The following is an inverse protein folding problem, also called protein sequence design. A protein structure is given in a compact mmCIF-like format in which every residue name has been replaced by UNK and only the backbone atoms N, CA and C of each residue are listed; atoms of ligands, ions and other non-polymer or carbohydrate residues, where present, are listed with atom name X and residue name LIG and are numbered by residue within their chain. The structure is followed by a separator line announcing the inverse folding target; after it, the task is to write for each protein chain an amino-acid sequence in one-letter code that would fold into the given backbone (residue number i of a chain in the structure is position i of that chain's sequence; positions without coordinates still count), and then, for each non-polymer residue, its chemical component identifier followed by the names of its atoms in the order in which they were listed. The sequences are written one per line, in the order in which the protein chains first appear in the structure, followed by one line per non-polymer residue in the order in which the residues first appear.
data_IF_453773382222
#
_entry.id   IF_453773382222
#
_cell.length_a   1.000
_cell.length_b   1.000
_cell.length_c   1.000
_cell.angle_alpha   90.00
_cell.angle_beta   90.00
_cell.angle_gamma   90.00
#
_symmetry.space_group_name_H-M   'P 1'
#
loop_
_entity.id
_entity.type
_entity.pdbx_description
1 polymer ?
#
# COMPACT_ATOMS: atom_id res chain seq x y z
N UNK A 1 -12.78 10.60 19.87
CA UNK A 1 -11.35 10.73 19.69
C UNK A 1 -10.97 8.98 19.96
N UNK A 2 -11.24 8.07 18.25
CA UNK A 2 -10.74 6.90 18.98
C UNK A 2 -9.86 6.26 17.04
N UNK A 3 -9.02 6.99 16.50
CA UNK A 3 -8.43 7.10 15.49
C UNK A 3 -7.62 6.04 15.08
N UNK A 4 -7.17 5.61 16.08
CA UNK A 4 -6.09 4.36 16.20
C UNK A 4 -6.38 3.34 16.07
N UNK A 5 -7.72 3.13 16.64
CA UNK A 5 -8.47 1.59 17.08
C UNK A 5 -9.36 0.92 15.57
N UNK A 6 -8.82 1.80 14.58
CA UNK A 6 -9.47 1.76 12.96
C UNK A 6 -8.30 1.58 12.78
N UNK A 7 -7.31 1.67 12.74
CA UNK A 7 -5.99 0.83 12.34
C UNK A 7 -5.69 -0.81 12.03
N UNK A 8 -5.63 -1.06 10.82
CA UNK A 8 -5.85 -2.33 10.61
C UNK A 8 -3.94 -2.76 10.54
N UNK A 9 -2.96 -3.04 11.91
CA UNK A 9 -2.33 -3.70 11.82
C UNK A 9 -1.85 -4.86 11.28
N UNK A 10 -2.79 -5.54 10.96
CA UNK A 10 -2.25 -6.74 10.09
C UNK A 10 -1.60 -6.54 8.76
N UNK A 11 -2.44 -5.14 8.29
CA UNK A 11 -1.98 -5.57 6.76
C UNK A 11 -0.59 -4.34 6.93
N UNK A 12 -0.13 -3.77 7.49
CA UNK A 12 0.71 -3.16 7.85
C UNK A 12 1.49 -4.37 7.93
N UNK A 13 1.96 -5.25 8.79
CA UNK A 13 2.79 -6.25 9.16
C UNK A 13 2.88 -6.81 7.99
N UNK A 14 2.04 -7.39 7.12
CA UNK A 14 2.04 -8.06 5.88
C UNK A 14 2.95 -7.38 5.06
N UNK A 15 1.83 -6.14 4.97
CA UNK A 15 2.77 -5.52 3.55
C UNK A 15 4.20 -4.80 4.29
N UNK A 16 4.57 -4.55 5.13
CA UNK A 16 5.89 -4.65 5.15
C UNK A 16 6.68 -5.60 5.15
N UNK A 17 6.20 -6.80 5.87
CA UNK A 17 7.07 -8.26 5.55
C UNK A 17 7.24 -8.57 3.91
N UNK A 18 6.22 -8.46 3.15
CA UNK A 18 6.06 -8.69 1.74
C UNK A 18 7.16 -7.82 0.96
N UNK A 19 7.39 -6.17 1.74
CA UNK A 19 7.88 -4.91 1.39
C UNK A 19 9.55 -5.62 1.13
N UNK A 20 9.92 -5.98 2.46
CA UNK A 20 10.98 -6.24 3.30
C UNK A 20 11.68 -7.96 1.94
N UNK A 21 10.24 -8.64 2.02
CA UNK A 21 10.76 -9.61 1.32
C UNK A 21 10.96 -9.75 -0.21
N UNK A 22 10.76 -9.13 -0.61
CA UNK A 22 10.82 -8.47 -2.14
C UNK A 22 12.40 -8.02 -2.37
N UNK A 23 12.93 -6.95 -1.70
CA UNK A 23 14.36 -6.69 -1.20
C UNK A 23 15.23 -7.55 -1.18
N UNK A 24 14.74 -8.52 -0.31
CA UNK A 24 15.83 -9.95 -0.02
C UNK A 24 16.09 -10.95 -0.86
N UNK A 25 14.88 -10.87 -1.83
CA UNK A 25 14.69 -11.63 -3.18
C UNK A 25 15.97 -11.31 -4.13
N UNK A 26 15.30 -9.69 -4.18
CA UNK A 26 16.14 -8.77 -5.27
C UNK A 26 17.65 -8.33 -4.75
N UNK A 27 18.43 -8.61 -3.84
CA UNK A 27 19.53 -8.38 -3.57
C UNK A 27 19.98 -10.27 -3.73
N UNK A 28 19.70 -11.31 -3.01
CA UNK A 28 19.50 -12.72 -3.05
C UNK A 28 19.65 -13.43 -4.84
N UNK A 29 19.03 -12.82 -5.66
CA UNK A 29 18.68 -13.64 -6.57
C UNK A 29 18.61 -12.72 -8.12
N UNK A 30 17.65 -11.87 -8.05
CA UNK A 30 17.72 -10.54 -9.43
C UNK A 30 17.08 -9.15 -9.34
N UNK A 31 17.60 -8.47 -9.47
CA UNK A 31 17.01 -6.85 -9.11
C UNK A 31 16.01 -6.25 -9.39
N UNK A 32 15.55 -7.20 -10.25
CA UNK A 32 14.01 -7.15 -11.29
C UNK A 32 12.99 -7.13 -10.12
N UNK A 33 13.05 -7.64 -8.93
CA UNK A 33 12.14 -7.81 -7.85
C UNK A 33 12.43 -6.31 -7.23
N UNK A 34 13.15 -5.67 -7.07
CA UNK A 34 13.08 -4.33 -5.86
C UNK A 34 12.12 -3.78 -6.31
N UNK A 35 11.58 -3.31 -7.76
CA UNK A 35 10.13 -2.62 -7.89
C UNK A 35 8.82 -3.43 -7.17
N UNK A 36 8.64 -4.62 -7.16
CA UNK A 36 7.88 -5.37 -6.60
C UNK A 36 7.52 -5.12 -5.32
N UNK A 37 8.70 -4.58 -4.40
CA UNK A 37 8.24 -4.29 -2.95
C UNK A 37 7.12 -3.15 -2.72
N UNK A 38 6.60 -2.76 -4.06
CA UNK A 38 5.98 -1.39 -3.98
C UNK A 38 4.88 -2.15 -3.88
N UNK A 39 4.50 -3.40 -4.00
CA UNK A 39 2.79 -4.33 -3.82
C UNK A 39 2.80 -4.41 -2.20
N UNK A 40 4.10 -4.85 -1.38
CA UNK A 40 3.74 -4.26 0.12
C UNK A 40 3.43 -3.35 0.78
N UNK A 41 3.95 -1.77 -0.29
CA UNK A 41 3.47 -0.95 0.56
C UNK A 41 1.79 -0.44 0.29
N UNK A 42 1.49 -0.70 -1.28
CA UNK A 42 -0.14 -0.97 -1.59
C UNK A 42 -0.87 -1.82 -0.69
N UNK A 43 -0.14 -2.84 -0.27
CA UNK A 43 -1.14 -3.90 0.46
C UNK A 43 -1.40 -2.89 2.16
N UNK A 44 -0.42 -2.63 2.33
CA UNK A 44 -0.43 -1.67 3.73
C UNK A 44 -1.52 -0.59 3.60
N UNK A 45 -1.51 0.09 2.68
CA UNK A 45 -2.07 1.30 2.40
C UNK A 45 -3.73 0.55 2.34
N UNK A 46 -3.92 0.01 1.25
CA UNK A 46 -4.95 -0.97 0.80
C UNK A 46 -6.12 -1.31 2.62
N UNK A 47 -5.51 -1.77 3.13
CA UNK A 47 -5.54 -2.75 4.12
C UNK A 47 -6.57 -1.30 5.40
N UNK A 48 -6.37 -0.01 4.96
CA UNK A 48 -6.73 0.87 5.87
C UNK A 48 -8.17 1.47 4.99
N UNK A 49 -8.86 2.11 6.16
CA UNK A 49 -10.48 2.47 6.33
C UNK A 49 -10.28 3.85 5.68
N UNK A 50 -8.88 4.66 6.02
CA UNK A 50 -9.28 5.75 5.30
C UNK A 50 -7.49 6.62 4.65
N UNK A 51 -7.92 7.36 3.52
CA UNK A 51 -6.59 7.06 2.96
C UNK A 51 -5.17 7.95 4.00
N UNK A 52 -5.61 9.04 4.92
CA UNK A 52 -4.51 9.83 5.49
C UNK A 52 -4.02 8.46 6.45
N UNK A 53 -4.69 7.63 6.80
CA UNK A 53 -4.55 6.56 7.65
C UNK A 53 -4.01 5.72 6.74
N UNK A 54 -4.07 4.86 5.30
CA UNK A 54 -3.27 4.59 4.28
C UNK A 54 -1.95 5.31 4.02
N UNK A 55 -1.57 6.89 4.01
CA UNK A 55 -0.51 7.43 3.38
C UNK A 55 0.57 7.28 4.83
N UNK A 56 0.10 7.22 6.36
CA UNK A 56 0.98 7.35 7.25
C UNK A 56 1.29 5.77 7.48
N UNK A 57 0.37 4.68 6.75
CA UNK A 57 1.12 3.30 7.23
C UNK A 57 1.29 2.37 5.70
N UNK A 58 1.32 3.71 4.89
CA UNK A 58 2.74 3.47 3.61
C UNK A 58 4.17 3.87 4.07
N UNK A 59 3.94 5.02 4.79
CA UNK A 59 5.34 5.48 5.36
C UNK A 59 5.68 4.36 6.48
N UNK A 60 4.97 4.01 7.38
CA UNK A 60 5.39 3.34 8.30
C UNK A 60 5.76 1.45 7.62
N UNK A 61 5.12 1.47 6.71
CA UNK A 61 5.54 -0.29 6.24
C UNK A 61 6.86 0.05 5.77
N UNK A 62 7.18 1.45 5.19
CA UNK A 62 8.39 1.09 4.06
C UNK A 62 10.07 1.49 5.50
N UNK A 63 9.87 1.39 6.82
CA UNK A 63 10.83 0.98 7.83
C UNK A 63 11.43 -0.31 7.10
N UNK A 64 11.03 -1.21 6.89
CA UNK A 64 11.98 -2.39 6.88
C UNK A 64 12.97 -2.08 5.30
N UNK A 65 12.27 -0.96 4.50
CA UNK A 65 12.85 -0.84 3.42
C UNK A 65 13.89 0.48 4.22
N UNK A 66 13.94 0.90 4.76
CA UNK A 66 14.70 2.23 4.91
C UNK A 66 16.13 1.12 6.09
N UNK A 67 15.43 0.42 6.35
CA UNK A 67 16.97 -0.79 7.36
C UNK A 67 17.60 -1.28 6.46
N UNK A 68 16.93 -1.97 5.40
CA UNK A 68 17.35 -2.52 4.48
C UNK A 68 18.43 -1.86 3.45
N UNK A 69 17.97 -0.53 3.49
CA UNK A 69 18.52 0.22 2.57
C UNK A 69 20.31 0.89 3.17
N UNK A 70 20.32 0.66 4.84
CA UNK A 70 21.40 1.27 5.83
C UNK A 70 22.13 -0.16 5.94
N UNK A 71 21.70 -1.37 5.27
CA UNK A 71 22.23 -2.52 5.27
C UNK A 71 23.16 -2.88 4.27
N UNK A 72 22.94 -1.93 3.12
CA UNK A 72 23.44 -2.52 1.71
C UNK A 72 22.73 -3.29 0.63
N UNK A 73 21.67 -3.78 1.33
CA UNK A 73 20.80 -4.55 0.06
C UNK A 73 20.38 -4.18 -1.04
N UNK A 74 20.47 -2.43 -1.26
CA UNK A 74 19.99 -2.03 -2.21
C UNK A 74 21.45 -1.24 -2.53
N UNK A 75 22.55 -1.62 -2.94
CA UNK A 75 23.41 -1.32 -2.82
C UNK A 75 24.37 0.11 -2.09
N UNK A 76 25.93 -0.15 -1.88
CA UNK A 76 26.71 0.39 -1.27
C UNK A 76 26.59 1.54 -1.94
N UNK A 77 26.63 2.59 -0.89
CA UNK A 77 27.59 4.14 -0.86
C UNK A 77 28.73 3.77 -0.83
N UNK A 78 29.57 3.68 -1.84
CA UNK A 78 31.22 3.91 -1.82
C UNK A 78 31.55 4.76 -1.43
N UNK A 79 31.49 6.07 -2.33
CA UNK A 79 31.79 7.68 -2.24
C UNK A 79 30.52 8.47 -2.66
N UNK A 80 31.25 9.37 -1.79
CA UNK A 80 30.13 10.47 -2.24
C UNK A 80 29.47 11.49 -1.23
N UNK A 81 28.36 12.40 -1.66
CA UNK A 81 27.16 12.83 -0.67
C UNK A 81 26.18 11.41 -0.18
N UNK A 82 26.24 10.67 -0.50
CA UNK A 82 25.11 9.61 -0.11
C UNK A 82 25.97 9.03 1.19
N UNK A 83 27.27 8.84 1.29
CA UNK A 83 27.86 8.60 2.63
C UNK A 83 28.08 9.58 3.62
N UNK A 84 27.55 11.28 3.57
CA UNK A 84 27.26 11.57 4.77
C UNK A 84 25.69 11.95 5.82
N UNK A 85 25.91 12.22 6.72
CA UNK A 85 25.04 12.14 7.61
C UNK A 85 24.01 12.79 7.09
N UNK A 86 23.54 13.61 6.02
CA UNK A 86 22.34 14.29 5.42
C UNK A 86 22.51 14.03 4.35
N UNK A 87 23.21 13.06 3.72
CA UNK A 87 22.44 12.34 2.33
C UNK A 87 21.74 11.00 3.09
N UNK A 88 22.76 10.85 3.83
CA UNK A 88 22.17 9.00 4.31
C UNK A 88 20.51 9.70 4.80
N UNK A 89 19.42 10.35 5.75
CA UNK A 89 18.73 11.55 6.01
C UNK A 89 17.76 11.44 4.86
N UNK A 90 18.87 11.92 3.82
CA UNK A 90 17.85 12.58 2.36
C UNK A 90 17.39 11.45 1.59
N UNK A 91 18.28 10.04 1.67
CA UNK A 91 17.47 9.40 0.72
C UNK A 91 16.53 8.30 2.52
N UNK A 92 16.44 8.67 3.92
CA UNK A 92 15.51 8.08 4.60
C UNK A 92 14.06 8.72 4.33
N UNK A 93 14.64 10.11 4.34
CA UNK A 93 13.27 10.51 3.91
C UNK A 93 12.32 10.63 2.69
N UNK A 94 13.28 10.31 1.62
CA UNK A 94 12.62 10.09 -0.08
C UNK A 94 12.01 8.41 0.10
N UNK A 95 12.42 7.03 1.31
CA UNK A 95 11.90 6.63 0.99
C UNK A 95 11.14 6.39 1.81
N UNK A 96 10.59 7.42 2.80
CA UNK A 96 9.41 7.84 3.92
C UNK A 96 8.48 8.19 2.88
N UNK A 97 8.99 8.92 2.14
CA UNK A 97 7.94 10.22 1.16
C UNK A 97 7.09 9.00 0.09
N UNK A 98 7.79 8.43 -0.82
CA UNK A 98 7.67 7.29 -1.58
C UNK A 98 6.97 5.75 -1.00
N UNK A 99 7.61 5.94 0.54
CA UNK A 99 6.69 4.77 0.53
C UNK A 99 5.06 5.72 1.38
N UNK A 100 5.00 6.63 1.80
CA UNK A 100 3.15 7.64 1.84
C UNK A 100 2.58 7.40 0.95
N UNK A 101 3.40 8.18 -0.87
CA UNK A 101 2.57 7.56 -1.93
C UNK A 101 1.98 6.72 -2.25
N UNK A 102 2.51 5.82 -2.21
CA UNK A 102 2.69 4.25 -2.55
C UNK A 102 1.25 3.93 -1.44
N UNK A 103 1.50 4.21 -0.27
CA UNK A 103 -0.06 4.06 0.86
C UNK A 103 -0.69 4.80 0.13
N UNK A 104 -0.43 6.18 0.30
CA UNK A 104 -2.03 6.67 -0.25
C UNK A 104 -2.82 6.07 -1.70
N UNK A 105 -1.76 5.49 -2.77
CA UNK A 105 -2.36 4.90 -4.03
C UNK A 105 -3.51 3.54 -3.44
N UNK A 106 -2.46 3.18 -2.63
CA UNK A 106 -3.26 1.63 -1.90
C UNK A 106 -4.67 1.75 -1.53
N UNK A 107 -4.66 2.86 -0.41
CA UNK A 107 -5.73 3.63 0.28
C UNK A 107 -7.20 3.92 -0.92
N UNK A 108 -6.75 4.73 -1.58
CA UNK A 108 -7.37 5.53 -2.80
C UNK A 108 -8.12 4.31 -3.47
N UNK A 109 -7.23 3.28 -4.12
CA UNK A 109 -7.94 2.28 -4.55
C UNK A 109 -8.56 2.41 -4.00
N UNK A 110 -8.89 1.24 -2.65
CA UNK A 110 -9.60 0.63 -1.93
C UNK A 110 -11.26 1.45 -2.21
N UNK A 111 -10.87 2.85 -2.23
CA UNK A 111 -12.32 3.83 -1.72
C UNK A 111 -12.81 4.07 -3.03
N UNK A 112 -12.30 3.69 -4.17
CA UNK A 112 -12.70 3.73 -5.45
C UNK A 112 -13.34 2.36 -5.83
N UNK A 113 -12.38 1.88 -5.10
CA UNK A 113 -13.67 -0.01 -5.37
C UNK A 113 -14.77 -0.16 -4.58
N UNK A 114 -14.27 0.35 -3.23
CA UNK A 114 -15.70 -0.07 -2.25
C UNK A 114 -17.09 0.87 -2.95
N UNK A 115 -17.27 2.39 -3.65
CA UNK A 115 -17.88 2.62 -4.51
C UNK A 115 -18.40 2.15 -5.75
N UNK A 116 -17.66 1.23 -6.53
CA UNK A 116 -18.41 0.93 -7.60
C UNK A 116 -18.62 -0.33 -7.35
N UNK A 117 -18.49 -0.73 -6.38
CA UNK A 117 -19.20 -2.11 -6.07
C UNK A 117 -21.08 -2.27 -5.25
N UNK A 118 -20.98 -0.74 -4.49
CA UNK A 118 -22.09 -0.42 -4.28
C UNK A 118 -23.02 0.04 -5.32
N UNK A 119 -22.40 0.95 -6.42
CA UNK A 119 -23.14 1.09 -7.69
C UNK A 119 -23.54 -0.11 -8.68
N UNK A 120 -22.89 -1.04 -8.48
CA UNK A 120 -22.91 -1.93 -8.90
C UNK A 120 -24.22 -3.07 -7.98
N UNK A 121 -24.30 -3.25 -7.15
CA UNK A 121 -25.42 -3.70 -6.06
C UNK A 121 -26.52 -2.81 -6.17
N UNK A 122 -26.50 -1.75 -6.20
CA UNK A 122 -27.50 -0.57 -6.94
C UNK A 122 -28.03 -1.16 -7.94
N UNK A 123 -27.44 -1.08 -8.61
CA UNK A 123 -27.62 -1.61 -10.43
C UNK A 123 -28.49 -2.87 -10.34
N UNK A 124 -28.03 -4.21 -10.18
CA UNK A 124 -28.35 -5.17 -9.50
C UNK A 124 -29.75 -5.22 -8.85
N UNK A 125 -29.73 -4.47 -7.36
CA UNK A 125 -31.04 -4.45 -7.15
C UNK A 125 -32.03 -3.74 -7.64
N UNK A 126 -32.04 -3.08 -8.41
CA UNK A 126 -33.02 -2.35 -9.44
C UNK A 126 -33.38 -3.28 -10.53
N UNK A 127 -32.03 -4.29 -11.24
CA UNK A 127 -32.75 -4.48 -12.16
C UNK A 127 -33.61 -6.45 -11.83
N UNK A 128 -33.10 -6.54 -10.23
CA UNK A 128 -34.13 -7.51 -9.86
C UNK A 128 -35.39 -7.16 -9.36
N UNK A 129 -35.72 -6.02 -9.12
CA UNK A 129 -36.58 -5.40 -8.72
C UNK A 129 -37.79 -5.06 -9.85
N UNK A 130 -37.39 -5.12 -11.22
CA UNK A 130 -37.66 -4.99 -12.57
C UNK A 130 -38.10 -6.48 -12.78
N UNK A 131 -37.29 -7.07 -13.05
CA UNK A 131 -37.94 -8.83 -13.01
C UNK A 131 -38.95 -9.29 -12.59
N UNK A 132 -39.09 -9.01 -11.48
CA UNK A 132 -40.41 -9.39 -10.19
C UNK A 132 -41.35 -8.55 -10.71
N UNK A 133 -41.48 -7.31 -10.99
CA UNK A 133 -42.72 -5.94 -11.51
C UNK A 133 -43.21 -7.04 -12.88
N UNK A 134 -42.36 -7.25 -13.46
CA UNK A 134 -42.83 -8.20 -14.55
C UNK A 134 -43.26 -9.24 -15.02
N UNK A 135 -42.80 -10.09 -13.75
CA UNK A 135 -43.82 -11.07 -13.75
C UNK A 135 -44.76 -11.14 -12.98
N UNK A 136 -45.16 -10.08 -12.27
CA UNK A 136 -46.64 -9.71 -11.68
C UNK A 136 -47.43 -9.52 -12.25
N UNK A 137 -47.27 -8.60 -13.58
CA UNK A 137 -47.94 -7.84 -14.76
C UNK A 137 -48.27 -9.16 -15.84
N UNK A 138 -47.85 -9.81 -15.63
CA UNK A 138 -48.06 -10.88 -16.67
C UNK A 138 -48.81 -12.20 -16.27
N UNK A 139 -49.73 -12.62 -15.28
CA UNK A 139 -50.21 -13.31 -14.33
C UNK A 139 -51.42 -12.65 -14.43
#
# INVERSE_FOLDING_TARGET
MDSISDINIKALIFGAAIAAAFILFGYQYWDWFYPFSAIGLLYAGYGQKNVITGTVMGALASTPIVVLTLQGYLGTFEEGFFTTETGVMTVMIIILVIGAFVGFVGAWTKRNRVKAMEEYEKKQNIGKKKNKKNKIEKK
#
